data_IF_090766933383
#
_entry.id   IF_090766933383
#
_cell.length_a   1.000
_cell.length_b   1.000
_cell.length_c   1.000
_cell.angle_alpha   90.00
_cell.angle_beta   90.00
_cell.angle_gamma   90.00
#
_symmetry.space_group_name_H-M   'P 1'
#
loop_
_entity.id
_entity.type
_entity.pdbx_description
1 polymer ?
#
# COMPACT_ATOMS: atom_id res chain seq x y z
N UNK A 1 9.87 -11.31 50.11
CA UNK A 1 9.50 -12.40 48.45
C UNK A 1 8.51 -11.57 47.63
N UNK A 2 6.84 -11.65 48.97
CA UNK A 2 5.99 -10.46 48.56
C UNK A 2 6.28 -9.04 47.73
N UNK A 3 6.49 -8.50 48.26
CA UNK A 3 6.71 -7.01 47.67
C UNK A 3 7.60 -6.69 46.52
N UNK A 4 8.34 -7.73 46.19
CA UNK A 4 9.01 -7.95 44.65
C UNK A 4 8.26 -8.77 44.23
N UNK A 5 7.31 -9.97 44.26
CA UNK A 5 6.34 -10.02 43.34
C UNK A 5 5.33 -9.04 42.64
N UNK A 6 5.03 -8.18 44.38
CA UNK A 6 3.75 -7.05 43.68
C UNK A 6 4.13 -5.94 42.71
N UNK A 7 5.52 -5.92 43.07
CA UNK A 7 6.47 -4.66 42.15
C UNK A 7 6.12 -4.83 40.81
N UNK A 8 6.94 -6.68 40.25
CA UNK A 8 6.58 -7.41 38.79
C UNK A 8 5.31 -7.23 38.59
N UNK A 9 3.91 -7.81 39.20
CA UNK A 9 2.64 -7.62 38.94
C UNK A 9 2.21 -6.23 38.02
N UNK A 10 2.80 -4.99 38.97
CA UNK A 10 2.36 -4.01 39.12
C UNK A 10 3.26 -3.16 37.16
N UNK A 11 4.38 -3.79 37.06
CA UNK A 11 5.15 -3.13 36.38
C UNK A 11 4.37 -4.13 34.75
N UNK A 12 3.96 -5.65 34.81
CA UNK A 12 3.38 -5.94 34.09
C UNK A 12 1.96 -5.82 33.66
N UNK A 13 1.51 -4.96 34.70
CA UNK A 13 -0.18 -4.38 34.46
C UNK A 13 -0.14 -3.33 33.68
N UNK A 14 1.24 -2.20 34.20
CA UNK A 14 1.56 -1.32 33.08
C UNK A 14 1.45 -1.47 31.62
N UNK A 15 2.61 -2.63 31.78
CA UNK A 15 2.85 -3.20 30.08
C UNK A 15 2.03 -3.15 29.51
N UNK A 16 0.80 -4.15 30.18
CA UNK A 16 -0.25 -4.53 29.44
C UNK A 16 -0.93 -3.61 29.09
N UNK A 17 -1.22 -2.78 30.10
CA UNK A 17 -2.45 -1.01 29.53
C UNK A 17 -1.25 -0.70 28.44
N UNK A 18 -0.38 -0.18 28.85
CA UNK A 18 0.25 0.72 27.51
C UNK A 18 0.09 -0.26 26.23
N UNK A 19 0.26 -1.55 26.40
CA UNK A 19 -0.09 -2.33 25.26
C UNK A 19 -1.65 -2.13 24.53
N UNK A 20 -2.61 -2.32 25.22
CA UNK A 20 -3.79 -2.08 24.88
C UNK A 20 -3.83 -0.84 24.20
N UNK A 21 -3.47 0.68 25.49
CA UNK A 21 -4.03 1.72 24.69
C UNK A 21 -2.97 2.20 23.21
N UNK A 22 -1.84 1.91 23.01
CA UNK A 22 -1.00 1.88 21.76
C UNK A 22 -2.37 0.85 20.68
N UNK A 23 -2.33 0.03 21.25
CA UNK A 23 -3.11 -0.88 19.70
C UNK A 23 -4.60 -0.23 19.34
N UNK A 24 -4.75 0.45 20.67
CA UNK A 24 -6.99 1.00 20.38
C UNK A 24 -6.54 2.51 19.87
N UNK A 25 -5.35 3.46 20.24
CA UNK A 25 -4.98 4.57 19.18
C UNK A 25 -4.56 3.75 17.66
N UNK A 26 -3.87 3.25 17.88
CA UNK A 26 -3.01 2.96 16.63
C UNK A 26 -4.13 2.20 15.45
N UNK A 27 -5.48 2.70 15.35
CA UNK A 27 -6.12 1.79 14.50
C UNK A 27 -5.58 2.24 12.48
N UNK A 28 -4.90 0.90 12.39
CA UNK A 28 -4.41 1.05 10.84
C UNK A 28 -5.53 1.59 10.00
N UNK A 29 -5.34 2.56 9.16
CA UNK A 29 -5.90 2.83 7.90
C UNK A 29 -6.10 2.04 7.02
N UNK A 30 -6.32 0.52 7.61
CA UNK A 30 -6.26 -0.33 7.09
C UNK A 30 -7.43 -0.82 6.16
N UNK A 31 -7.49 -0.89 4.75
CA UNK A 31 -8.43 -1.05 4.02
C UNK A 31 -8.66 -2.79 3.67
N UNK A 32 -7.22 -3.36 3.19
CA UNK A 32 -7.59 -4.95 3.09
C UNK A 32 -6.34 -5.45 3.98
N UNK A 33 -6.33 -6.71 4.25
CA UNK A 33 -5.12 -7.34 4.88
C UNK A 33 -4.63 -8.05 3.48
N UNK A 34 -3.57 -9.00 4.53
CA UNK A 34 -2.89 -9.93 3.88
C UNK A 34 -3.85 -10.58 2.45
N UNK A 35 -3.64 -10.95 1.63
CA UNK A 35 -4.58 -12.05 0.39
C UNK A 35 -3.69 -12.38 -0.77
N UNK A 36 -4.21 -13.29 -1.38
CA UNK A 36 -3.70 -13.98 -2.70
C UNK A 36 -3.41 -12.97 -3.55
N UNK A 37 -2.62 -12.61 -5.02
CA UNK A 37 -2.62 -11.90 -5.74
C UNK A 37 -3.99 -12.02 -7.27
N UNK A 38 -4.04 -13.35 -6.38
CA UNK A 38 -5.37 -13.91 -7.80
C UNK A 38 -6.37 -13.85 -7.12
N UNK A 39 -6.77 -13.62 -5.88
CA UNK A 39 -8.28 -13.41 -5.32
C UNK A 39 -8.67 -11.87 -4.93
N UNK A 40 -9.72 -11.73 -5.85
CA UNK A 40 -10.53 -10.85 -6.27
C UNK A 40 -11.02 -9.98 -4.94
N UNK A 41 -11.04 -8.18 -4.87
CA UNK A 41 -11.34 -8.05 -3.31
C UNK A 41 -11.92 -6.72 -3.94
N UNK A 42 -12.74 -6.30 -2.81
CA UNK A 42 -13.67 -5.35 -3.26
C UNK A 42 -13.69 -4.35 -2.40
N UNK A 43 -13.35 -3.22 -2.29
CA UNK A 43 -13.37 -1.53 -0.97
C UNK A 43 -14.78 -1.23 -1.73
N UNK A 44 -15.79 -1.35 -0.87
CA UNK A 44 -16.77 -0.41 -0.94
C UNK A 44 -16.17 1.37 -0.92
N UNK A 45 -17.00 2.36 -2.19
CA UNK A 45 -16.76 3.03 -2.06
C UNK A 45 -17.21 4.11 -0.41
N UNK A 46 -18.04 3.77 0.04
CA UNK A 46 -18.40 4.37 1.62
C UNK A 46 -17.55 3.91 2.41
N UNK A 47 -16.62 3.30 2.21
CA UNK A 47 -15.49 3.33 3.15
C UNK A 47 -14.30 4.29 2.35
N UNK A 48 -14.35 4.88 1.25
CA UNK A 48 -12.91 5.78 0.68
C UNK A 48 -13.89 6.88 0.61
N UNK A 49 -14.75 7.45 1.76
CA UNK A 49 -15.64 8.75 2.18
C UNK A 49 -14.11 10.03 2.07
N UNK A 50 -14.47 10.59 0.74
CA UNK A 50 -14.04 11.72 0.72
C UNK A 50 -14.43 13.13 1.30
N UNK A 51 -13.90 13.44 2.43
CA UNK A 51 -14.64 14.70 3.56
C UNK A 51 -14.07 15.62 2.87
N UNK A 52 -13.22 15.71 1.40
CA UNK A 52 -13.03 17.19 0.45
C UNK A 52 -13.75 17.19 -0.92
N UNK A 53 -14.09 18.34 -1.23
CA UNK A 53 -14.32 18.28 -2.92
C UNK A 53 -13.30 17.98 -3.83
N UNK A 54 -12.14 17.51 -2.92
CA UNK A 54 -10.73 17.54 -3.88
C UNK A 54 -10.73 16.16 -4.71
N UNK A 55 -10.03 16.17 -5.88
CA UNK A 55 -10.23 15.27 -6.78
C UNK A 55 -8.43 14.68 -6.50
N UNK A 56 -7.92 15.07 -5.10
CA UNK A 56 -6.49 14.45 -4.64
C UNK A 56 -6.61 13.43 -4.15
N UNK A 57 -5.76 12.10 -4.57
CA UNK A 57 -5.85 11.18 -3.66
C UNK A 57 -4.19 10.69 -3.37
N UNK A 58 -4.70 9.44 -2.29
CA UNK A 58 -3.30 8.55 -1.98
C UNK A 58 -3.52 7.28 -2.01
N UNK A 59 -3.14 6.25 -3.11
CA UNK A 59 -3.39 5.07 -2.82
C UNK A 59 -2.32 4.43 -2.32
N UNK A 60 -2.25 3.37 -1.45
CA UNK A 60 -0.78 2.42 -1.08
C UNK A 60 -0.99 1.25 -1.17
N UNK A 61 -0.30 0.33 -1.39
CA UNK A 61 -0.36 -1.55 -1.59
C UNK A 61 0.96 -1.64 -1.29
N UNK A 62 0.87 -2.91 -0.62
CA UNK A 62 2.21 -3.74 -0.68
C UNK A 62 1.85 -4.89 -1.96
N UNK A 63 2.82 -5.25 -2.26
CA UNK A 63 2.28 -6.56 -3.22
C UNK A 63 3.84 -7.53 -3.31
N UNK A 64 4.12 -8.53 -3.35
CA UNK A 64 4.71 -9.59 -3.85
C UNK A 64 4.40 -10.34 -5.08
N UNK A 65 5.58 -10.11 -5.96
CA UNK A 65 5.24 -10.98 -7.27
C UNK A 65 6.13 -12.46 -6.85
N UNK A 66 5.17 -13.59 -7.31
CA UNK A 66 6.18 -14.82 -6.90
C UNK A 66 6.45 -15.24 -8.46
N UNK A 67 5.24 -15.77 -9.22
CA UNK A 67 6.00 -16.22 -10.57
C UNK A 67 5.40 -14.88 -11.74
N UNK A 68 6.29 -14.60 -12.86
CA UNK A 68 6.49 -13.22 -13.26
C UNK A 68 5.07 -14.04 -14.54
N UNK A 69 5.39 -15.34 -14.95
CA UNK A 69 4.83 -16.56 -15.83
C UNK A 69 3.40 -16.18 -15.72
N UNK A 70 2.94 -16.54 -14.85
CA UNK A 70 1.47 -16.57 -14.72
C UNK A 70 0.44 -15.12 -15.53
N UNK A 71 -0.33 -15.62 -16.12
CA UNK A 71 -1.17 -14.37 -17.46
C UNK A 71 0.54 -13.59 -18.01
N UNK A 72 1.42 -14.35 -18.17
CA UNK A 72 2.17 -14.18 -19.63
C UNK A 72 1.65 -13.67 -21.13
N UNK A 73 1.74 -12.32 -21.48
CA UNK A 73 1.33 -11.70 -22.17
C UNK A 73 -0.16 -10.79 -22.32
N UNK A 74 -0.37 -11.17 -20.73
CA UNK A 74 -2.00 -10.28 -20.15
C UNK A 74 -1.50 -9.27 -18.96
N UNK A 75 -2.10 -8.08 -19.14
CA UNK A 75 -1.94 -7.12 -18.06
C UNK A 75 -2.45 -7.65 -16.35
N UNK A 76 -2.01 -7.40 -15.78
CA UNK A 76 -2.59 -8.20 -14.27
C UNK A 76 -2.56 -6.81 -13.79
N UNK A 77 -3.80 -6.98 -13.42
CA UNK A 77 -4.19 -5.43 -12.74
C UNK A 77 -3.83 -5.66 -10.80
N UNK A 78 -3.55 -4.69 -10.46
CA UNK A 78 -2.80 -4.45 -9.20
C UNK A 78 -4.45 -3.90 -8.75
N UNK A 79 -4.96 -2.96 -8.58
CA UNK A 79 -6.23 -2.68 -8.39
C UNK A 79 -6.54 -1.40 -9.39
N UNK A 80 -8.09 -1.24 -9.37
CA UNK A 80 -8.89 0.05 -10.12
C UNK A 80 -9.92 0.22 -9.61
N UNK A 81 -10.28 1.34 -9.98
CA UNK A 81 -11.68 2.13 -9.41
C UNK A 81 -11.88 3.05 -10.72
N UNK A 82 -12.78 2.14 -11.54
CA UNK A 82 -13.21 2.61 -12.96
C UNK A 82 -14.74 3.54 -12.76
N UNK A 83 -14.92 4.51 -13.54
CA UNK A 83 -16.24 5.34 -13.74
C UNK A 83 -17.44 3.97 -13.86
N UNK A 84 -18.50 4.17 -14.43
CA UNK A 84 -19.97 3.51 -14.99
C UNK A 84 -19.33 3.40 -16.51
N UNK A 85 -18.44 3.78 -17.00
CA UNK A 85 -18.24 3.41 -18.86
C UNK A 85 -16.62 3.08 -18.85
N UNK A 86 -16.61 2.68 -18.06
CA UNK A 86 -15.01 2.01 -17.74
C UNK A 86 -13.77 2.81 -17.62
N UNK A 87 -14.08 4.16 -17.68
CA UNK A 87 -13.40 4.76 -17.43
C UNK A 87 -12.08 4.86 -15.99
N UNK A 88 -10.68 4.72 -16.12
CA UNK A 88 -9.57 4.37 -15.40
C UNK A 88 -9.49 5.65 -13.97
N UNK A 89 -9.92 5.59 -12.68
CA UNK A 89 -9.69 6.69 -12.26
C UNK A 89 -9.62 6.39 -10.71
N UNK A 90 -8.16 5.65 -10.46
CA UNK A 90 -7.10 5.03 -11.42
C UNK A 90 -7.19 3.86 -11.35
N UNK A 91 -6.64 3.04 -12.90
CA UNK A 91 -6.41 1.45 -12.87
C UNK A 91 -4.53 1.54 -12.79
N UNK A 92 -4.28 0.62 -12.19
CA UNK A 92 -3.05 0.24 -11.84
C UNK A 92 -2.80 -1.19 -12.22
N UNK A 93 -1.93 -1.18 -12.98
CA UNK A 93 -1.52 -2.95 -13.70
C UNK A 93 0.40 -3.41 -13.76
N UNK A 94 0.46 -4.39 -13.35
CA UNK A 94 2.00 -4.77 -14.14
C UNK A 94 1.55 -5.44 -15.96
N UNK A 95 3.07 -5.03 -15.97
CA UNK A 95 2.79 -5.18 -17.76
C UNK A 95 2.62 -7.45 -18.11
N UNK A 96 2.49 -6.95 -19.44
CA UNK A 96 1.66 -7.85 -19.78
C UNK A 96 3.15 -8.89 -20.19
N UNK A 97 4.83 -8.06 -20.68
CA UNK A 97 5.57 -9.07 -20.39
C UNK A 97 7.02 -9.13 -19.78
N UNK A 98 6.77 -7.33 -19.71
CA UNK A 98 7.72 -6.50 -19.06
C UNK A 98 7.74 -6.47 -17.67
N UNK A 99 8.65 -6.20 -16.78
CA UNK A 99 7.71 -6.30 -14.93
C UNK A 99 8.04 -4.54 -15.32
N UNK A 100 7.05 -3.82 -15.72
CA UNK A 100 6.44 -2.28 -15.55
C UNK A 100 5.16 -2.39 -15.03
N UNK A 101 5.34 -1.15 -14.21
CA UNK A 101 4.01 -0.73 -13.64
C UNK A 101 3.09 0.52 -14.61
N UNK A 102 1.85 0.07 -15.06
CA UNK A 102 1.33 1.02 -16.01
C UNK A 102 0.02 1.48 -14.17
N UNK A 103 0.01 3.16 -14.62
CA UNK A 103 -0.88 3.85 -13.88
C UNK A 103 -1.70 4.34 -15.67
N UNK A 104 -2.99 3.81 -15.50
CA UNK A 104 -3.74 4.72 -16.51
C UNK A 104 -4.78 5.39 -15.69
N UNK A 105 -4.88 6.93 -16.07
CA UNK A 105 -5.42 7.60 -15.37
C UNK A 105 -6.92 8.76 -16.52
N UNK A 106 -7.92 8.45 -16.79
CA UNK A 106 -8.57 9.38 -17.35
C UNK A 106 -8.82 10.49 -17.16
N UNK A 107 -8.90 11.37 -18.00
CA UNK A 107 -8.66 13.14 -17.33
C UNK A 107 -9.72 13.66 -18.42
N UNK A 108 -10.64 14.95 -18.22
CA UNK A 108 -11.25 15.40 -18.58
C UNK A 108 -10.88 16.22 -20.03
N UNK A 109 -11.32 16.28 -21.66
CA UNK A 109 -10.94 16.68 -22.57
C UNK A 109 -10.23 18.07 -22.16
N UNK A 110 -9.58 19.01 -22.24
CA UNK A 110 -8.58 19.93 -22.50
C UNK A 110 -9.18 20.88 -23.73
N UNK A 111 -9.54 22.63 -23.67
CA UNK A 111 -9.53 22.97 -24.63
C UNK A 111 -8.95 23.16 -25.98
N UNK A 112 -7.46 22.43 -25.75
CA UNK A 112 -6.74 22.37 -26.69
C UNK A 112 -7.16 21.21 -27.31
N UNK A 113 -8.00 20.48 -27.32
CA UNK A 113 -8.16 19.45 -27.59
C UNK A 113 -9.59 18.45 -27.86
N UNK A 114 -10.60 19.44 -28.04
CA UNK A 114 -12.05 18.86 -27.32
C UNK A 114 -12.85 17.69 -28.41
N UNK A 115 -11.87 17.14 -29.07
CA UNK A 115 -12.34 16.33 -29.59
C UNK A 115 -12.06 14.57 -29.19
N UNK A 116 -11.22 14.23 -28.64
CA UNK A 116 -10.48 13.25 -27.73
C UNK A 116 -11.89 12.88 -26.59
N UNK A 117 -13.14 12.19 -27.19
CA UNK A 117 -13.84 12.07 -25.69
C UNK A 117 -13.42 11.03 -24.62
N UNK A 118 -12.52 10.49 -25.00
CA UNK A 118 -11.47 9.80 -23.79
C UNK A 118 -9.78 10.04 -23.75
N UNK A 119 -9.37 10.92 -23.13
CA UNK A 119 -8.06 11.23 -22.74
C UNK A 119 -7.49 10.51 -21.77
N UNK A 120 -7.18 9.10 -21.93
CA UNK A 120 -6.44 8.21 -20.83
C UNK A 120 -5.10 8.65 -20.77
N UNK A 121 -4.64 9.31 -19.35
CA UNK A 121 -3.34 9.08 -19.68
C UNK A 121 -2.50 7.78 -18.83
N UNK A 122 -1.29 7.22 -19.56
CA UNK A 122 -0.78 6.51 -19.25
C UNK A 122 0.73 6.67 -18.59
N UNK A 123 1.21 6.22 -17.23
CA UNK A 123 2.65 6.76 -16.32
C UNK A 123 2.99 5.09 -16.53
N UNK A 124 4.10 5.21 -16.60
CA UNK A 124 4.71 3.73 -16.73
C UNK A 124 6.22 4.06 -16.17
N UNK A 125 6.05 3.16 -15.22
CA UNK A 125 7.38 3.00 -14.31
C UNK A 125 7.83 1.39 -14.68
N UNK A 126 9.11 1.56 -14.84
CA UNK A 126 9.68 0.77 -15.55
C UNK A 126 10.68 -0.59 -14.36
N UNK A 127 11.06 -1.44 -14.41
CA UNK A 127 11.73 -2.32 -13.62
C UNK A 127 11.39 -2.65 -12.17
N UNK A 128 10.36 -2.46 -12.07
CA UNK A 128 10.24 -2.98 -10.65
C UNK A 128 11.03 -3.94 -10.14
N UNK A 129 11.18 -4.20 -9.07
CA UNK A 129 11.81 -5.65 -8.12
C UNK A 129 11.00 -6.74 -8.24
N UNK A 130 11.15 -8.11 -8.58
CA UNK A 130 10.71 -9.29 -8.41
C UNK A 130 11.01 -10.18 -7.30
N UNK A 131 10.03 -11.09 -6.55
CA UNK A 131 10.04 -11.87 -6.23
C UNK A 131 10.64 -11.29 -4.40
N UNK A 132 10.28 -9.91 -4.26
CA UNK A 132 10.30 -9.31 -3.05
C UNK A 132 9.14 -8.80 -2.57
N UNK A 133 8.76 -7.73 -1.60
CA UNK A 133 7.50 -7.08 -1.11
C UNK A 133 7.88 -5.32 -1.60
N UNK A 134 7.31 -5.23 -2.56
CA UNK A 134 6.83 -3.70 -2.93
C UNK A 134 5.97 -2.79 -2.57
N UNK A 135 6.26 -1.52 -2.02
CA UNK A 135 5.37 -0.65 -1.91
C UNK A 135 5.25 0.34 -2.94
N UNK A 136 4.03 0.20 -3.36
CA UNK A 136 3.46 0.66 -4.51
C UNK A 136 2.65 2.43 -3.98
N UNK A 137 2.97 3.40 -3.87
CA UNK A 137 1.99 4.78 -3.41
C UNK A 137 1.71 5.45 -5.05
N UNK A 138 0.84 5.72 -5.02
CA UNK A 138 0.21 6.91 -6.11
C UNK A 138 -0.82 7.59 -5.35
N UNK A 139 0.59 9.07 -6.23
CA UNK A 139 -0.48 10.36 -5.22
C UNK A 139 -0.76 11.27 -5.95
N UNK A 140 -1.76 11.63 -5.90
CA UNK A 140 -2.34 12.40 -7.05
C UNK A 140 -2.46 13.59 -6.59
N UNK A 141 -2.18 14.91 -7.39
CA UNK A 141 -2.33 16.24 -6.74
C UNK A 141 -2.55 17.29 -8.16
N UNK A 142 -3.41 17.71 -7.83
CA UNK A 142 -4.01 18.56 -9.51
C UNK A 142 -4.08 17.92 -10.31
N UNK A 143 -2.51 18.00 -11.52
CA UNK A 143 -2.85 17.17 -12.56
C UNK A 143 -1.10 16.26 -12.54
N UNK A 144 -0.74 16.41 -11.36
CA UNK A 144 0.27 15.88 -10.78
C UNK A 144 0.39 14.65 -10.68
N UNK A 145 0.83 13.53 -10.96
CA UNK A 145 0.60 12.23 -10.82
C UNK A 145 2.07 11.85 -10.00
N UNK A 146 2.41 11.74 -8.73
CA UNK A 146 3.47 10.71 -8.68
C UNK A 146 3.28 9.42 -8.28
N UNK A 147 4.33 8.81 -8.54
CA UNK A 147 4.58 7.33 -8.11
C UNK A 147 5.86 7.06 -6.99
N UNK A 148 5.86 6.65 -5.64
CA UNK A 148 6.69 6.57 -5.18
C UNK A 148 7.01 5.04 -5.32
N UNK A 149 7.92 4.23 -5.11
CA UNK A 149 8.77 2.25 -4.83
C UNK A 149 9.25 2.81 -3.21
N UNK A 150 9.08 2.17 -3.03
CA UNK A 150 9.56 1.51 -1.49
C UNK A 150 10.11 3.08 -0.64
N UNK A 151 8.64 3.86 -0.57
CA UNK A 151 8.71 5.21 0.21
C UNK A 151 9.92 6.26 -0.61
N UNK A 152 10.05 6.34 -2.38
CA UNK A 152 11.31 6.79 -2.46
C UNK A 152 10.28 7.34 -3.77
N UNK A 153 9.83 8.40 -4.31
CA UNK A 153 9.87 8.88 -5.25
C UNK A 153 10.65 8.79 -6.77
N UNK A 154 9.70 7.66 -7.78
CA UNK A 154 10.51 7.03 -8.42
C UNK A 154 9.97 7.68 -9.89
N UNK A 155 8.76 8.24 -9.94
CA UNK A 155 8.50 9.22 -11.42
C UNK A 155 7.66 10.11 -10.92
N UNK A 156 7.13 11.04 -11.53
CA UNK A 156 6.13 12.39 -11.56
C UNK A 156 6.11 12.44 -13.27
N UNK A 157 4.50 12.01 -12.88
CA UNK A 157 4.14 11.97 -14.57
C UNK A 157 2.67 13.36 -14.69
N UNK A 158 2.68 14.55 -15.71
CA UNK A 158 1.93 15.39 -15.81
C UNK A 158 0.61 15.19 -16.48
N UNK A 159 -0.60 14.93 -15.97
CA UNK A 159 -1.54 14.84 -16.58
C UNK A 159 -2.22 15.48 -17.86
N UNK A 160 -2.72 14.90 -19.16
CA UNK A 160 -2.81 15.94 -20.00
C UNK A 160 -4.22 17.38 -19.90
N UNK A 161 -4.62 16.81 -18.93
CA UNK A 161 -5.97 17.54 -17.97
C UNK A 161 -6.47 17.13 -16.64
N UNK A 162 -7.82 17.95 -16.43
CA UNK A 162 -8.20 17.26 -14.85
C UNK A 162 -8.49 15.88 -14.99
N UNK A 163 -7.62 15.21 -13.68
CA UNK A 163 -8.41 13.99 -13.07
C UNK A 163 -9.64 13.61 -13.32
N UNK A 164 -10.21 12.56 -14.53
CA UNK A 164 -12.05 11.92 -13.86
C UNK A 164 -11.27 10.82 -12.52
N UNK A 165 -11.91 11.76 -11.42
CA UNK A 165 -11.89 10.76 -10.27
C UNK A 165 -13.05 10.09 -9.74
N UNK A 166 -13.50 8.87 -9.92
CA UNK A 166 -14.88 8.54 -9.20
C UNK A 166 -15.13 8.14 -7.80
N UNK A 167 -15.62 8.89 -7.50
CA UNK A 167 -15.62 8.85 -5.67
C UNK A 167 -16.82 7.61 -5.58
N UNK A 168 -17.66 7.42 -6.35
CA UNK A 168 -19.12 6.88 -6.20
C UNK A 168 -18.83 5.16 -6.42
N UNK A 169 -17.80 5.03 -6.51
CA UNK A 169 -17.35 3.84 -7.59
C UNK A 169 -16.54 2.88 -6.34
N UNK A 170 -16.89 1.64 -5.96
CA UNK A 170 -15.68 0.48 -5.62
C UNK A 170 -14.61 0.20 -5.77
N UNK A 171 -13.23 0.26 -5.07
CA UNK A 171 -12.14 -0.25 -5.67
C UNK A 171 -12.35 -1.29 -5.62
N UNK A 172 -11.75 -2.09 -7.02
CA UNK A 172 -11.30 -3.52 -6.84
C UNK A 172 -9.86 -3.33 -7.27
N UNK A 173 -9.79 -4.56 -5.97
CA UNK A 173 -8.49 -5.21 -6.11
C UNK A 173 -7.77 -6.45 -6.67
N UNK A 174 -6.79 -6.32 -7.47
CA UNK A 174 -6.84 -8.04 -8.19
C UNK A 174 -7.51 -8.13 -8.91
N UNK A 175 -8.78 -7.50 -9.46
CA UNK A 175 -9.65 -8.09 -10.58
C UNK A 175 -9.39 -9.11 -11.82
N UNK A 176 -9.99 -9.88 -11.94
CA UNK A 176 -10.08 -10.79 -13.53
C UNK A 176 -9.01 -12.07 -12.94
N UNK A 177 -8.75 -12.15 -11.53
CA UNK A 177 -7.22 -13.21 -11.25
C UNK A 177 -5.93 -12.78 -11.77
N UNK A 178 -5.99 -10.99 -11.46
CA UNK A 178 -4.51 -10.38 -11.25
C UNK A 178 -2.97 -11.31 -11.38
N UNK A 179 -2.62 -11.32 -10.65
CA UNK A 179 -1.40 -11.90 -10.29
C UNK A 179 -1.26 -13.25 -9.61
N UNK A 180 0.38 -13.75 -9.92
CA UNK A 180 0.79 -14.92 -9.30
C UNK A 180 1.71 -14.11 -8.01
N UNK A 181 1.09 -14.04 -6.69
CA UNK A 181 1.49 -13.61 -5.45
C UNK A 181 0.88 -13.85 -4.66
N UNK A 182 0.86 -11.89 -3.60
CA UNK A 182 0.49 -12.03 -2.68
C UNK A 182 0.21 -9.73 -2.25
N UNK A 183 -0.91 -9.69 -1.54
CA UNK A 183 -1.46 -8.12 -1.54
C UNK A 183 -1.16 -7.76 -0.21
N UNK A 184 -0.76 -6.94 0.15
CA UNK A 184 -1.09 -6.62 1.45
C UNK A 184 -0.96 -5.12 1.67
N UNK A 185 -1.54 -4.74 3.01
CA UNK A 185 -1.70 -3.14 3.30
C UNK A 185 -2.54 -2.12 2.71
N UNK A 186 -3.16 -2.44 2.48
CA UNK A 186 -3.81 -1.23 0.89
C UNK A 186 -4.73 0.04 1.52
N UNK A 187 -4.61 0.27 1.54
CA UNK A 187 -4.73 1.91 1.97
C UNK A 187 -5.15 3.25 0.86
N UNK A 188 -6.22 3.68 1.73
CA UNK A 188 -6.43 5.42 1.10
C UNK A 188 -6.72 6.46 1.80
N UNK A 189 -6.22 7.64 1.14
CA UNK A 189 -5.91 8.68 1.98
C UNK A 189 -7.12 9.38 0.63
N UNK A 190 -7.73 10.17 0.85
CA UNK A 190 -8.65 12.10 0.60
C UNK A 190 -7.43 12.77 0.32
N UNK A 191 -5.91 13.12 0.07
CA UNK A 191 -5.38 14.33 -0.37
C UNK A 191 -4.16 13.52 -0.81
N UNK A 192 -3.27 14.28 -1.43
CA UNK A 192 -1.88 14.08 -1.89
C UNK A 192 -0.99 14.03 -0.88
N UNK A 193 -0.25 12.80 -1.10
CA UNK A 193 1.07 12.54 0.13
C UNK A 193 2.40 13.17 -0.79
N UNK A 194 3.28 13.77 0.32
CA UNK A 194 4.78 14.73 -0.23
C UNK A 194 5.67 13.37 0.15
N UNK A 195 7.02 13.46 0.03
CA UNK A 195 7.78 12.30 -0.33
C UNK A 195 7.73 11.98 1.23
N UNK A 196 8.16 12.72 2.40
CA UNK A 196 8.00 12.43 3.96
C UNK A 196 6.92 11.61 4.15
N UNK A 197 5.78 11.93 3.62
CA UNK A 197 4.48 10.92 4.26
C UNK A 197 4.69 9.73 3.67
N UNK A 198 5.11 9.52 2.39
CA UNK A 198 4.98 8.55 1.36
C UNK A 198 6.33 7.48 2.34
N UNK A 199 7.66 7.79 2.91
CA UNK A 199 8.09 7.39 3.34
C UNK A 199 7.96 6.81 4.84
N UNK A 200 6.88 7.54 5.61
CA UNK A 200 6.14 7.42 6.46
C UNK A 200 5.60 6.52 6.55
N UNK A 201 4.42 6.20 5.14
CA UNK A 201 4.18 4.49 4.74
C UNK A 201 4.35 3.36 4.60
N UNK A 202 5.72 3.41 3.59
CA UNK A 202 6.72 2.68 3.83
C UNK A 202 6.98 2.03 5.12
N UNK A 203 7.97 2.91 5.90
CA UNK A 203 7.79 2.12 7.24
C UNK A 203 7.01 1.38 7.67
N UNK A 204 5.86 1.74 8.01
CA UNK A 204 4.70 0.93 8.67
C UNK A 204 4.72 -0.38 7.79
N UNK A 205 5.46 -1.26 6.97
CA UNK A 205 6.01 -2.45 6.13
C UNK A 205 4.02 -2.71 5.59
N UNK A 206 4.18 -4.06 5.25
CA UNK A 206 3.18 -4.90 4.92
C UNK A 206 2.90 -5.61 5.53
N UNK A 207 3.57 -5.64 6.80
CA UNK A 207 2.14 -6.44 7.90
C UNK A 207 1.06 -5.76 8.55
N UNK A 208 1.00 -4.01 8.20
CA UNK A 208 0.39 -3.39 8.75
C UNK A 208 1.15 -2.83 10.59
N UNK A 209 0.68 -1.70 10.86
CA UNK A 209 1.50 -1.12 12.34
C UNK A 209 0.98 -2.28 13.42
N UNK A 210 1.84 -2.46 14.21
CA UNK A 210 1.66 -3.49 15.34
C UNK A 210 2.84 -4.22 15.60
N UNK A 211 2.83 -4.80 16.93
CA UNK A 211 4.29 -5.24 17.60
C UNK A 211 5.06 -6.48 16.77
N UNK A 212 3.95 -7.18 15.99
CA UNK A 212 4.37 -7.89 14.93
C UNK A 212 5.28 -7.70 14.10
N UNK A 213 5.39 -6.47 13.66
CA UNK A 213 6.11 -5.61 12.69
C UNK A 213 7.73 -4.99 13.25
N UNK A 214 7.54 -5.09 14.75
CA UNK A 214 8.63 -4.85 15.47
C UNK A 214 9.58 -5.70 15.86
N UNK A 215 9.21 -7.18 15.69
CA UNK A 215 9.27 -8.21 15.51
C UNK A 215 10.08 -8.70 14.13
N UNK A 216 9.72 -8.75 13.40
CA UNK A 216 9.83 -8.61 11.91
C UNK A 216 11.39 -8.25 11.86
N UNK A 217 11.40 -6.78 12.14
CA UNK A 217 12.23 -5.69 11.46
C UNK A 217 13.41 -6.30 12.86
N UNK A 218 14.23 -6.83 13.76
CA UNK A 218 14.48 -6.81 15.19
C UNK A 218 14.34 -7.97 15.41
N UNK A 219 15.61 -8.70 15.24
CA UNK A 219 15.73 -9.81 16.03
C UNK A 219 16.53 -9.96 17.26
N UNK A 220 15.59 -10.19 18.58
CA UNK A 220 16.26 -10.13 19.68
C UNK A 220 16.89 -11.79 19.90
N UNK A 221 18.02 -11.66 20.25
CA UNK A 221 19.24 -12.32 20.68
C UNK A 221 19.66 -12.51 22.70
N UNK A 222 19.14 -12.66 23.06
CA UNK A 222 19.11 -13.45 24.23
C UNK A 222 19.93 -14.21 24.82
N UNK A 223 21.29 -14.08 25.26
CA UNK A 223 22.56 -14.71 25.69
C UNK A 223 22.63 -14.93 27.08
N UNK A 224 22.77 -15.98 27.87
CA UNK A 224 23.20 -16.20 29.24
C UNK A 224 24.74 -16.18 29.47
N UNK A 225 25.19 -15.34 30.04
CA UNK A 225 26.34 -15.46 30.18
C UNK A 225 26.78 -16.00 31.29
N UNK A 226 28.03 -17.08 31.54
CA UNK A 226 28.56 -17.20 33.19
C UNK A 226 30.04 -17.69 32.89
N UNK A 227 30.31 -16.54 33.75
CA UNK A 227 32.34 -16.19 33.62
C UNK A 227 32.72 -15.73 32.61
N UNK A 228 31.64 -14.58 31.84
CA UNK A 228 31.74 -14.24 30.71
C UNK A 228 32.17 -15.11 29.26
N UNK A 229 31.40 -16.14 29.44
CA UNK A 229 31.18 -17.05 28.61
C UNK A 229 29.84 -17.56 28.26
N UNK A 230 29.00 -17.77 27.39
CA UNK A 230 28.16 -17.68 26.60
C UNK A 230 27.79 -19.36 27.07
N UNK A 231 26.46 -19.53 28.09
CA UNK A 231 26.29 -20.60 28.51
C UNK A 231 25.00 -21.30 27.55
N UNK A 232 24.24 -20.33 27.44
CA UNK A 232 22.92 -20.66 26.46
C UNK A 232 22.45 -19.27 25.58
N UNK A 233 21.59 -19.01 24.85
CA UNK A 233 20.95 -18.14 24.15
C UNK A 233 19.64 -18.62 23.28
N UNK A 234 19.25 -18.07 23.11
CA UNK A 234 17.94 -17.99 21.74
C UNK A 234 17.15 -16.95 21.28
N UNK A 235 17.30 -17.35 19.61
CA UNK A 235 17.12 -16.24 18.88
C UNK A 235 15.68 -16.10 18.20
N UNK A 236 15.11 -14.85 18.68
CA UNK A 236 13.65 -14.90 18.36
C UNK A 236 13.12 -13.87 16.65
#
# INVERSE_FOLDING_TARGET
MSDMLNNVLKVLAFLLVLYVVINFFSKPSKLLAMSKGNQEQTISAQKLKNSSNSIDFTYSMWFYVDDWNYKFGQDKILWTRDDTKSNPGPSVSLGAMENDIAISMACYPTTSNPELKDNIHKCVVKNFPLQKWVNLIVSLQGETLDVYIDGKLHKTCVLEGVAKVSNDNDVLVTPSGGFSGWTSNFQYWDKASNPQEAYDIYRKGYGGGGLGNAFNKYKLRVEVLKDNDVAGGFEL
#
